data_IF_685267099965
#
_entry.id   IF_685267099965
#
_cell.length_a   1.000
_cell.length_b   1.000
_cell.length_c   1.000
_cell.angle_alpha   90.00
_cell.angle_beta   90.00
_cell.angle_gamma   90.00
#
_symmetry.space_group_name_H-M   'P 1'
#
loop_
_entity.id
_entity.type
_entity.pdbx_description
1 polymer ?
#
# COMPACT_ATOMS: atom_id res chain seq x y z
N UNK A 1 -32.70 10.46 -28.15
CA UNK A 1 -31.26 10.53 -27.70
C UNK A 1 -30.82 9.43 -26.44
N UNK A 2 -31.76 9.23 -24.93
CA UNK A 2 -31.47 8.26 -24.32
C UNK A 2 -31.55 6.82 -25.37
N UNK A 3 -32.29 6.27 -26.21
CA UNK A 3 -32.46 4.84 -26.83
C UNK A 3 -31.27 4.72 -27.34
N UNK A 4 -30.46 5.59 -27.72
CA UNK A 4 -29.70 5.03 -28.71
C UNK A 4 -28.05 5.18 -27.89
N UNK A 5 -27.88 5.34 -26.45
CA UNK A 5 -26.52 5.42 -25.66
C UNK A 5 -26.83 4.05 -25.01
N UNK A 6 -25.60 3.32 -24.93
CA UNK A 6 -25.28 2.54 -24.08
C UNK A 6 -24.72 2.87 -22.69
N UNK A 7 -25.26 2.33 -21.70
CA UNK A 7 -25.29 2.35 -20.13
C UNK A 7 -24.42 1.38 -19.68
N UNK A 8 -23.58 2.05 -18.56
CA UNK A 8 -23.08 1.38 -17.62
C UNK A 8 -23.47 1.86 -16.39
N UNK A 9 -23.79 0.80 -15.35
CA UNK A 9 -24.48 0.97 -13.79
C UNK A 9 -23.35 1.44 -13.24
N UNK A 10 -23.26 2.15 -12.72
CA UNK A 10 -22.43 2.56 -12.02
C UNK A 10 -22.74 2.07 -10.49
N UNK A 11 -22.50 0.66 -10.15
CA UNK A 11 -22.70 -0.40 -8.97
C UNK A 11 -24.32 0.42 -8.33
N UNK A 12 -25.25 0.22 -9.23
CA UNK A 12 -26.47 0.36 -8.04
C UNK A 12 -26.63 0.00 -6.87
N UNK A 13 -26.97 1.15 -6.01
CA UNK A 13 -27.26 0.79 -4.77
C UNK A 13 -28.89 1.26 -4.48
N UNK A 14 -29.39 0.75 -4.16
CA UNK A 14 -31.13 0.98 -3.34
C UNK A 14 -30.63 2.28 -2.17
N UNK A 15 -31.69 3.60 -3.01
CA UNK A 15 -32.60 3.69 -3.84
C UNK A 15 -32.23 4.28 -4.71
N UNK A 16 -30.74 4.74 -5.12
CA UNK A 16 -30.46 5.34 -6.52
C UNK A 16 -29.66 4.67 -7.48
N UNK A 17 -30.35 4.46 -8.62
CA UNK A 17 -29.22 3.85 -9.74
C UNK A 17 -28.65 4.95 -10.73
N UNK A 18 -27.54 5.15 -10.38
CA UNK A 18 -26.69 6.19 -11.62
C UNK A 18 -26.12 5.54 -13.12
N UNK A 19 -26.86 5.75 -13.80
CA UNK A 19 -26.32 5.44 -15.02
C UNK A 19 -25.38 6.34 -16.37
N UNK A 20 -24.13 6.54 -15.91
CA UNK A 20 -23.36 7.35 -17.16
C UNK A 20 -23.84 6.65 -18.62
N UNK A 21 -24.14 7.18 -19.89
CA UNK A 21 -23.57 7.01 -21.14
C UNK A 21 -22.34 7.15 -21.84
N UNK A 22 -21.81 5.81 -22.27
CA UNK A 22 -20.57 5.94 -22.88
C UNK A 22 -20.65 6.03 -24.22
N UNK A 23 -19.70 6.90 -24.92
CA UNK A 23 -19.73 6.51 -26.32
C UNK A 23 -19.05 5.16 -26.81
N UNK A 24 -19.86 4.59 -28.21
CA UNK A 24 -18.78 3.51 -28.48
C UNK A 24 -17.57 3.30 -28.76
N UNK A 25 -17.13 4.66 -29.31
CA UNK A 25 -15.47 4.68 -29.33
C UNK A 25 -15.08 5.35 -28.29
N UNK A 26 -15.33 5.22 -27.21
CA UNK A 26 -14.75 5.21 -25.66
C UNK A 26 -14.64 4.16 -24.97
N UNK A 27 -15.85 3.06 -25.74
CA UNK A 27 -15.61 1.30 -24.70
C UNK A 27 -14.60 1.18 -25.34
N UNK A 28 -14.71 1.06 -26.97
CA UNK A 28 -13.84 0.78 -27.86
C UNK A 28 -12.16 0.73 -27.67
N UNK A 29 -12.10 2.15 -27.52
CA UNK A 29 -10.92 2.34 -26.78
C UNK A 29 -10.12 2.11 -25.41
N UNK A 30 -10.95 1.97 -24.56
CA UNK A 30 -11.10 1.39 -23.71
C UNK A 30 -10.43 -0.37 -23.39
N UNK A 31 -11.05 -1.15 -24.44
CA UNK A 31 -10.94 -2.34 -24.64
C UNK A 31 -9.78 -2.91 -25.41
N UNK A 32 -9.00 -1.68 -26.04
CA UNK A 32 -7.91 -1.50 -26.50
C UNK A 32 -6.66 -2.05 -25.63
N UNK A 33 -7.18 -1.38 -24.22
CA UNK A 33 -5.91 -1.61 -23.47
C UNK A 33 -6.13 -2.18 -21.91
N UNK A 34 -4.86 -2.73 -21.49
CA UNK A 34 -5.28 -3.72 -20.73
C UNK A 34 -4.95 -3.32 -19.34
N UNK A 35 -6.02 -3.60 -18.20
CA UNK A 35 -6.25 -2.93 -16.96
C UNK A 35 -5.07 -3.44 -16.00
N UNK A 36 -3.93 -2.25 -15.01
CA UNK A 36 -3.52 -2.76 -13.90
C UNK A 36 -4.53 -4.30 -13.15
N UNK A 37 -5.76 -4.36 -13.18
CA UNK A 37 -6.48 -5.28 -12.43
C UNK A 37 -6.48 -6.78 -13.04
N UNK A 38 -6.18 -6.67 -14.03
CA UNK A 38 -5.80 -7.81 -15.26
C UNK A 38 -4.52 -7.92 -15.60
N UNK A 39 -3.28 -7.48 -14.84
CA UNK A 39 -2.53 -7.74 -14.76
C UNK A 39 -1.59 -8.13 -13.36
N UNK A 40 -2.21 -7.70 -12.46
CA UNK A 40 -1.77 -7.97 -10.93
C UNK A 40 -2.79 -9.01 -9.99
N UNK A 41 -2.31 -9.84 -9.67
CA UNK A 41 -3.08 -10.85 -9.06
C UNK A 41 -3.57 -10.53 -7.83
N UNK A 42 -2.88 -9.43 -6.85
CA UNK A 42 -3.48 -8.88 -5.46
C UNK A 42 -3.19 -7.44 -5.38
N UNK A 43 -3.89 -6.50 -4.75
CA UNK A 43 -3.60 -4.82 -4.55
C UNK A 43 -4.60 -4.30 -3.65
N UNK A 44 -3.94 -3.43 -3.20
CA UNK A 44 -5.06 -2.73 -1.69
C UNK A 44 -4.58 -1.21 -1.80
N UNK A 45 -5.82 -0.38 -1.21
CA UNK A 45 -5.90 1.15 -0.99
C UNK A 45 -4.55 0.81 -0.40
N UNK A 46 -3.78 1.96 0.35
CA UNK A 46 -2.86 2.35 0.93
C UNK A 46 -3.65 2.50 2.34
N UNK A 47 -2.94 2.60 3.63
CA UNK A 47 -2.94 2.72 4.94
C UNK A 47 -4.25 3.77 5.23
N UNK A 48 -4.96 3.79 6.44
CA UNK A 48 -6.00 4.90 6.77
C UNK A 48 -5.69 4.55 8.27
N UNK A 49 -4.67 5.67 8.55
CA UNK A 49 -4.69 5.60 10.03
C UNK A 49 -5.63 6.37 11.28
N UNK A 50 -5.95 7.09 10.42
CA UNK A 50 -7.52 8.35 11.24
C UNK A 50 -6.68 9.41 12.43
N UNK A 51 -5.32 8.92 12.59
CA UNK A 51 -4.71 9.52 13.73
C UNK A 51 -2.92 9.74 12.96
N UNK A 52 -2.93 10.34 12.07
CA UNK A 52 -1.73 10.69 11.54
C UNK A 52 -0.83 11.13 12.62
N UNK A 53 -1.47 12.54 13.14
CA UNK A 53 -0.07 13.21 13.89
C UNK A 53 -0.42 12.93 15.37
N UNK A 54 -0.32 11.47 15.86
CA UNK A 54 -0.35 10.41 16.87
C UNK A 54 0.98 9.43 16.20
N UNK A 55 0.57 8.96 15.18
CA UNK A 55 1.14 7.20 14.55
C UNK A 55 2.50 7.45 13.71
N UNK A 56 2.20 9.06 13.31
CA UNK A 56 3.56 8.95 12.26
C UNK A 56 4.44 10.57 12.69
N UNK A 57 5.11 9.96 12.82
CA UNK A 57 6.51 11.42 12.26
C UNK A 57 7.59 11.49 11.41
N UNK A 58 8.34 12.42 11.32
CA UNK A 58 9.29 12.29 10.74
C UNK A 58 10.82 11.96 11.52
N UNK A 59 10.60 12.34 12.79
CA UNK A 59 11.57 11.61 13.89
C UNK A 59 11.13 10.70 14.47
N UNK A 60 11.73 9.79 14.36
CA UNK A 60 11.94 8.47 15.04
C UNK A 60 11.96 8.78 16.38
N UNK A 61 13.15 9.37 17.17
CA UNK A 61 12.82 9.48 18.54
C UNK A 61 11.33 9.89 19.01
N UNK A 62 11.21 11.16 18.50
CA UNK A 62 9.85 11.96 18.77
C UNK A 62 8.95 10.71 18.64
N UNK A 63 8.47 10.06 17.84
CA UNK A 63 7.26 9.02 17.58
C UNK A 63 7.29 8.18 18.90
N UNK A 64 8.83 7.57 19.18
CA UNK A 64 8.53 6.49 20.31
C UNK A 64 8.96 7.32 21.43
N UNK A 65 9.36 8.37 21.84
CA UNK A 65 8.85 9.25 22.93
C UNK A 65 7.09 9.30 23.51
N UNK A 66 6.20 9.41 21.88
CA UNK A 66 4.54 9.56 21.95
C UNK A 66 4.43 8.65 22.54
N UNK A 67 5.04 7.45 21.98
CA UNK A 67 4.05 5.75 22.27
C UNK A 67 4.39 5.15 23.48
N UNK A 68 6.11 5.66 24.24
CA UNK A 68 6.14 5.31 25.49
C UNK A 68 4.93 5.98 26.59
N UNK A 69 5.18 7.27 25.95
CA UNK A 69 3.97 7.95 27.25
C UNK A 69 2.54 8.00 27.27
N UNK A 70 2.35 7.00 25.67
CA UNK A 70 0.54 6.38 25.66
C UNK A 70 0.64 5.27 26.33
N UNK A 71 1.88 4.13 26.23
CA UNK A 71 2.08 2.81 27.19
C UNK A 71 2.01 3.25 28.46
N UNK A 72 2.25 4.11 28.97
CA UNK A 72 2.47 4.15 30.97
C UNK A 72 1.42 4.23 30.86
N UNK A 73 0.36 3.39 31.55
CA UNK A 73 -0.97 3.52 32.41
C UNK A 73 -0.94 4.28 33.61
N UNK A 74 0.47 5.08 34.24
CA UNK A 74 0.79 5.24 35.23
C UNK A 74 0.41 6.92 35.11
N UNK A 75 0.11 7.28 33.40
CA UNK A 75 -0.61 8.69 33.18
C UNK A 75 -1.93 8.47 32.76
N UNK A 76 -3.03 9.49 33.47
CA UNK A 76 -4.33 9.47 33.20
C UNK A 76 -4.61 9.36 31.55
N UNK A 77 -5.84 8.80 31.70
CA UNK A 77 -6.28 8.28 30.28
C UNK A 77 -6.48 10.66 29.71
N UNK A 78 -6.93 10.96 30.66
CA UNK A 78 -7.68 12.45 30.14
C UNK A 78 -6.22 13.07 29.80
N UNK A 79 -5.20 12.65 30.86
CA UNK A 79 -3.97 13.56 29.69
C UNK A 79 -3.81 13.52 28.47
N UNK A 80 -4.03 11.91 27.80
CA UNK A 80 -3.42 11.25 26.92
C UNK A 80 -4.33 12.11 25.83
N UNK A 81 -5.37 11.78 26.21
CA UNK A 81 -6.56 12.48 25.24
C UNK A 81 -6.27 13.82 24.88
N UNK A 82 -6.34 14.65 26.09
CA UNK A 82 -5.98 16.32 25.46
C UNK A 82 -5.03 16.57 25.35
N UNK A 83 -3.79 15.83 25.57
CA UNK A 83 -2.03 15.86 24.86
C UNK A 83 -2.52 15.97 23.27
N UNK A 84 -2.85 14.83 23.22
CA UNK A 84 -2.77 14.12 21.72
C UNK A 84 -4.16 13.72 20.60
N UNK A 85 -5.22 14.66 21.17
CA UNK A 85 -6.65 14.63 20.58
C UNK A 85 -6.98 13.08 20.72
N UNK A 86 -6.95 12.64 21.25
CA UNK A 86 -7.23 10.71 20.56
C UNK A 86 -8.35 10.68 21.22
N UNK A 87 -9.89 10.87 20.80
CA UNK A 87 -11.04 10.32 21.30
C UNK A 87 -11.41 9.23 20.40
N UNK A 88 -12.06 8.73 21.84
CA UNK A 88 -12.86 7.03 21.39
C UNK A 88 -13.57 7.29 20.03
N UNK A 89 -13.96 5.80 19.08
CA UNK A 89 -15.07 6.09 18.69
C UNK A 89 -15.38 4.58 18.16
N UNK A 90 -16.57 4.63 17.30
CA UNK A 90 -16.89 3.21 16.82
C UNK A 90 -15.37 2.07 16.60
N UNK A 91 -14.72 2.54 16.29
CA UNK A 91 -13.30 1.74 15.53
C UNK A 91 -11.96 1.66 16.82
N UNK A 92 -12.39 2.83 17.74
CA UNK A 92 -11.29 2.94 18.42
C UNK A 92 -11.42 3.06 19.97
N UNK A 93 -11.45 2.97 20.91
CA UNK A 93 -10.80 2.89 22.94
C UNK A 93 -9.82 2.92 22.95
N UNK A 94 -9.18 3.99 23.68
CA UNK A 94 -8.38 4.60 23.85
C UNK A 94 -7.99 3.60 25.43
N UNK A 95 -8.48 3.51 26.04
CA UNK A 95 -8.06 2.61 27.40
C UNK A 95 -7.79 1.09 27.12
N UNK A 96 -8.89 0.69 26.64
CA UNK A 96 -8.28 -0.97 25.72
C UNK A 96 -6.85 -0.82 24.88
N UNK A 97 -6.89 0.03 23.86
CA UNK A 97 -5.53 0.22 23.33
C UNK A 97 -4.51 0.31 23.76
N UNK A 98 -4.58 1.31 25.08
CA UNK A 98 -3.03 1.33 25.56
C UNK A 98 -2.82 0.71 26.61
N UNK A 99 -4.02 -0.59 27.31
CA UNK A 99 -3.66 -1.56 27.97
C UNK A 99 -2.93 -2.96 27.25
N UNK A 100 -3.12 -3.03 25.87
CA UNK A 100 -2.41 -3.85 25.02
C UNK A 100 -1.23 -3.29 24.21
N UNK A 101 -1.27 -2.07 24.42
CA UNK A 101 0.02 -1.93 23.27
C UNK A 101 1.58 -1.71 25.24
N UNK A 102 0.82 -1.47 25.99
CA UNK A 102 1.39 -1.71 27.09
C UNK A 102 1.97 -2.94 27.70
N UNK A 103 1.12 -3.81 27.20
CA UNK A 103 1.68 -5.63 27.63
C UNK A 103 2.90 -5.64 26.59
N UNK A 104 3.16 -5.34 25.65
CA UNK A 104 4.13 -5.24 24.61
C UNK A 104 5.24 -5.62 25.27
N UNK A 105 6.07 -6.65 24.54
CA UNK A 105 7.65 -6.40 24.82
C UNK A 105 8.63 -5.69 24.39
N UNK A 106 9.73 -5.26 24.78
CA UNK A 106 10.53 -4.18 24.23
C UNK A 106 10.60 -4.31 22.55
N UNK A 107 11.32 -5.90 22.21
CA UNK A 107 11.45 -6.18 20.91
C UNK A 107 10.09 -6.76 20.28
N UNK A 108 9.18 -6.70 20.77
CA UNK A 108 7.67 -6.27 19.53
C UNK A 108 7.01 -5.02 19.49
N UNK A 109 7.84 -4.08 20.41
CA UNK A 109 7.69 -2.72 20.24
C UNK A 109 8.21 -1.99 19.52
N UNK A 110 9.42 -2.54 19.26
CA UNK A 110 10.34 -1.65 18.06
C UNK A 110 10.46 -2.71 16.64
N UNK A 111 9.65 -3.37 16.62
CA UNK A 111 9.44 -3.79 15.31
C UNK A 111 7.98 -3.22 14.86
N UNK A 112 7.40 -2.76 15.82
CA UNK A 112 5.99 -2.20 15.31
C UNK A 112 6.51 0.01 14.64
N UNK A 113 8.03 -0.15 14.81
CA UNK A 113 8.14 1.32 13.74
C UNK A 113 8.80 0.88 12.75
N UNK A 114 8.73 1.60 12.05
CA UNK A 114 8.87 0.97 10.12
C UNK A 114 8.66 2.14 9.48
N UNK A 115 9.02 2.13 8.50
CA UNK A 115 8.76 3.71 7.38
C UNK A 115 7.89 3.12 6.84
N UNK A 116 7.09 4.31 6.28
CA UNK A 116 6.05 4.97 5.12
C UNK A 116 6.18 5.67 4.16
N UNK A 117 6.06 5.91 3.13
CA UNK A 117 6.06 7.05 2.07
C UNK A 117 4.83 7.41 2.28
N UNK A 118 4.48 8.67 3.17
CA UNK A 118 3.32 9.17 3.61
C UNK A 118 3.22 9.89 2.39
N UNK A 119 3.84 11.09 1.37
CA UNK A 119 3.45 11.76 0.09
C UNK A 119 4.30 11.51 -0.97
N UNK A 120 4.17 12.24 -2.08
CA UNK A 120 5.51 11.70 -2.78
C UNK A 120 6.89 12.40 -2.32
N UNK A 121 7.82 11.37 -2.34
CA UNK A 121 8.82 11.76 -2.22
C UNK A 121 9.23 12.10 -0.29
N UNK A 122 8.00 11.98 0.78
CA UNK A 122 8.41 12.48 1.84
C UNK A 122 8.24 11.36 2.71
N UNK A 123 9.01 10.52 3.23
CA UNK A 123 9.04 9.15 3.61
C UNK A 123 9.33 9.70 5.26
N UNK A 124 8.70 8.75 6.15
CA UNK A 124 8.47 9.58 7.65
C UNK A 124 8.12 7.64 8.41
N UNK A 125 8.37 7.44 9.51
CA UNK A 125 8.03 6.78 10.46
C UNK A 125 6.85 6.41 10.86
N UNK A 126 5.93 5.24 11.35
CA UNK A 126 4.59 5.16 11.69
C UNK A 126 5.08 4.18 12.68
N UNK A 127 4.10 4.04 13.93
CA UNK A 127 4.28 2.74 14.74
C UNK A 127 2.65 2.19 14.15
N UNK A 128 3.10 0.92 13.19
CA UNK A 128 2.09 -0.10 12.12
C UNK A 128 1.57 -1.01 13.38
N UNK A 129 0.37 -0.38 14.32
CA UNK A 129 0.07 -1.41 14.52
C UNK A 129 -1.82 -1.48 15.10
N UNK A 130 -2.40 -2.44 14.89
CA UNK A 130 -3.93 -2.72 14.65
C UNK A 130 -4.62 -1.81 15.48
N UNK A 131 -4.20 -1.62 17.14
CA UNK A 131 -4.74 -0.71 18.58
C UNK A 131 -4.82 0.77 18.02
N UNK A 132 -3.66 1.11 17.21
CA UNK A 132 -4.02 2.58 16.54
C UNK A 132 -4.13 2.54 15.05
N UNK A 133 -3.82 1.85 14.56
CA UNK A 133 -4.23 2.48 13.00
C UNK A 133 -5.68 1.74 12.51
N UNK A 134 -6.45 2.56 11.62
CA UNK A 134 -7.87 2.10 11.79
C UNK A 134 -7.62 0.88 10.41
N UNK A 135 -6.63 0.93 9.58
CA UNK A 135 -7.24 0.06 8.10
C UNK A 135 -5.81 0.01 8.27
N UNK A 136 -5.12 -1.32 8.48
CA UNK A 136 -3.71 -1.60 8.25
C UNK A 136 -3.69 -2.54 6.77
N UNK A 137 -4.25 -2.80 6.24
CA UNK A 137 -4.49 -3.35 4.58
C UNK A 137 -3.04 -5.07 4.83
N UNK A 138 -2.89 -5.04 5.98
CA UNK A 138 -2.15 -6.08 6.19
C UNK A 138 -1.73 -7.44 4.99
N UNK A 139 -2.54 -7.83 4.42
CA UNK A 139 -2.56 -9.10 3.37
C UNK A 139 -1.78 -8.19 2.10
N UNK A 140 -1.79 -6.89 2.01
CA UNK A 140 -0.91 -6.27 1.23
C UNK A 140 0.11 -5.58 1.54
N UNK A 141 0.47 -4.85 2.52
CA UNK A 141 1.08 -3.79 3.15
C UNK A 141 2.24 -4.50 3.51
N UNK A 142 2.03 -5.90 4.12
CA UNK A 142 3.17 -6.62 5.05
C UNK A 142 3.84 -7.07 3.95
N UNK A 143 3.70 -7.25 2.22
CA UNK A 143 4.70 -7.66 1.34
C UNK A 143 5.78 -6.36 0.93
N UNK A 144 5.91 -5.52 1.30
CA UNK A 144 6.51 -4.23 1.06
C UNK A 144 7.40 -4.28 2.23
N UNK A 145 7.32 -5.07 3.23
CA UNK A 145 8.54 -5.18 4.71
C UNK A 145 9.64 -5.55 4.34
N UNK A 146 9.42 -6.63 3.34
CA UNK A 146 11.00 -7.22 2.11
C UNK A 146 11.26 -6.62 1.39
N UNK A 147 12.57 -6.96 0.89
CA UNK A 147 12.96 -6.86 -0.60
C UNK A 147 12.06 -7.03 -1.39
N UNK A 148 11.01 -5.80 -1.25
CA UNK A 148 10.26 -5.71 -2.61
C UNK A 148 9.92 -4.39 -3.09
N UNK A 149 9.42 -4.33 -4.12
CA UNK A 149 9.10 -2.96 -4.55
C UNK A 149 7.26 -3.19 -5.09
N UNK A 150 6.74 -1.64 -4.81
CA UNK A 150 5.28 -2.06 -5.16
C UNK A 150 4.81 -0.75 -6.39
N UNK A 151 4.05 -0.94 -7.41
CA UNK A 151 3.89 0.06 -8.11
C UNK A 151 2.44 0.95 -7.16
N UNK A 152 2.23 2.35 -7.37
CA UNK A 152 1.07 3.03 -6.76
C UNK A 152 0.71 3.61 -8.28
N UNK A 153 -0.61 3.62 -7.77
CA UNK A 153 -1.05 4.09 -8.94
C UNK A 153 -2.92 4.61 -8.16
N UNK A 154 -3.47 5.57 -8.87
CA UNK A 154 -4.49 6.04 -8.28
C UNK A 154 -5.28 5.93 -9.48
N UNK A 155 -6.81 5.48 -9.03
CA UNK A 155 -7.39 5.23 -9.79
C UNK A 155 -8.53 6.74 -10.54
N UNK A 156 -8.43 7.95 -10.10
CA UNK A 156 -8.99 8.91 -9.93
C UNK A 156 -7.63 10.14 -9.73
N UNK A 157 -7.44 11.02 -10.13
CA UNK A 157 -7.03 12.26 -10.10
C UNK A 157 -8.37 13.64 -9.78
N UNK A 158 -7.92 14.55 -8.49
CA UNK A 158 -8.57 15.55 -8.29
C UNK A 158 -7.66 16.91 -9.25
N UNK A 159 -6.56 16.78 -9.26
CA UNK A 159 -5.92 17.72 -9.86
C UNK A 159 -6.38 17.74 -11.40
N UNK A 160 -6.43 18.84 -11.76
CA UNK A 160 -6.77 19.62 -13.04
C UNK A 160 -5.43 19.43 -14.32
N UNK A 161 -4.88 18.74 -15.00
CA UNK A 161 -3.79 18.85 -15.83
C UNK A 161 -3.24 17.20 -16.07
N UNK A 162 -1.88 17.11 -16.39
CA UNK A 162 -1.31 15.64 -16.95
C UNK A 162 -1.73 14.70 -15.87
N UNK A 163 -1.89 13.44 -16.24
CA UNK A 163 -1.83 12.22 -15.28
C UNK A 163 -0.25 12.13 -15.04
N UNK A 164 -0.06 12.58 -13.95
CA UNK A 164 1.50 12.11 -12.84
C UNK A 164 1.25 11.15 -11.32
N UNK A 165 -0.03 10.15 -11.62
CA UNK A 165 0.52 9.90 -10.15
C UNK A 165 0.33 8.46 -10.03
N UNK A 166 1.58 8.03 -11.01
CA UNK A 166 2.22 6.89 -10.93
C UNK A 166 3.48 7.23 -10.08
N UNK A 167 3.77 5.82 -9.31
CA UNK A 167 4.94 6.07 -8.27
C UNK A 167 5.90 4.60 -8.21
N UNK A 168 6.74 4.25 -8.22
CA UNK A 168 7.10 3.27 -7.09
C UNK A 168 7.69 3.19 -5.87
N UNK A 169 7.56 2.15 -4.82
CA UNK A 169 8.19 2.62 -3.68
C UNK A 169 8.63 0.82 -3.15
N UNK A 170 9.44 0.78 -2.39
CA UNK A 170 9.70 -0.41 -1.38
C UNK A 170 9.58 0.30 -0.17
N UNK A 171 8.17 0.97 -0.09
CA UNK A 171 7.53 1.32 1.20
C UNK A 171 5.91 1.28 1.44
N UNK A 172 5.26 0.66 2.52
CA UNK A 172 3.64 0.64 2.65
C UNK A 172 3.67 2.47 2.50
N UNK A 173 2.48 2.09 2.00
CA UNK A 173 2.09 3.46 1.67
C UNK A 173 0.55 4.28 2.41
N UNK A 174 0.52 5.57 2.79
CA UNK A 174 -0.73 6.29 3.26
C UNK A 174 -1.59 5.98 1.83
N UNK A 175 -3.20 6.27 2.53
CA UNK A 175 -3.91 5.80 1.33
C UNK A 175 -4.14 7.18 0.12
N UNK A 176 -3.68 8.55 0.67
CA UNK A 176 -3.62 9.24 0.40
C UNK A 176 -2.65 10.00 -0.05
N UNK A 177 -1.49 9.10 -0.51
CA UNK A 177 -0.10 9.72 -0.43
C UNK A 177 0.26 10.46 -1.90
N UNK A 178 -1.08 10.36 -2.85
CA UNK A 178 -0.88 11.30 -4.05
C UNK A 178 -2.01 12.67 -3.69
N UNK A 179 -2.84 12.55 -3.98
CA UNK A 179 -3.96 13.39 -3.59
C UNK A 179 -5.44 12.97 -3.45
N UNK A 180 -5.59 11.63 -3.74
CA UNK A 180 -6.42 11.08 -3.74
C UNK A 180 -6.77 9.49 -3.25
N UNK A 181 -7.29 8.64 -3.46
CA UNK A 181 -7.17 7.47 -3.01
C UNK A 181 -6.34 6.65 -3.58
N UNK A 182 -5.21 6.38 -3.44
CA UNK A 182 -3.68 5.55 -4.13
C UNK A 182 -4.16 3.73 -3.58
N UNK A 183 -3.53 3.45 -4.67
CA UNK A 183 -3.62 1.63 -4.66
C UNK A 183 -2.03 1.20 -5.10
N UNK A 184 -1.33 0.13 -4.04
CA UNK A 184 -0.76 -0.44 -4.31
C UNK A 184 -0.40 -1.52 -4.73
N UNK A 185 0.44 -1.94 -5.76
CA UNK A 185 0.31 -3.49 -6.43
C UNK A 185 1.82 -3.75 -5.82
N UNK A 186 1.85 -4.51 -4.81
CA UNK A 186 3.54 -5.06 -4.98
C UNK A 186 3.66 -6.09 -6.14
N UNK A 187 5.26 -6.00 -6.33
CA UNK A 187 5.87 -7.22 -7.40
C UNK A 187 5.44 -8.39 -7.03
N UNK A 188 5.78 -8.82 -5.86
CA UNK A 188 5.55 -10.23 -5.05
C UNK A 188 4.83 -10.31 -3.94
N UNK A 189 4.49 -11.59 -3.62
CA UNK A 189 3.32 -12.09 -2.41
C UNK A 189 4.38 -13.12 -2.14
N UNK A 190 4.33 -12.62 -0.18
CA UNK A 190 5.28 -13.48 0.28
C UNK A 190 3.99 -14.75 0.45
N UNK A 191 4.61 -16.14 0.32
CA UNK A 191 3.92 -17.46 0.26
C UNK A 191 3.06 -17.69 2.03
N UNK A 192 3.95 -17.26 3.16
CA UNK A 192 3.26 -17.66 4.12
C UNK A 192 3.23 -16.14 5.21
N UNK A 193 1.62 -15.58 5.34
CA UNK A 193 1.44 -14.57 5.71
C UNK A 193 2.55 -13.89 6.24
N UNK A 194 2.83 -12.75 6.10
CA UNK A 194 3.59 -11.95 6.71
C UNK A 194 3.71 -11.73 8.26
N UNK A 195 3.13 -12.18 9.16
CA UNK A 195 3.03 -12.02 10.54
C UNK A 195 3.90 -13.46 10.89
N UNK A 196 3.87 -14.77 10.06
CA UNK A 196 4.87 -15.19 10.77
C UNK A 196 7.01 -14.84 10.95
N UNK A 197 7.14 -14.27 9.46
CA UNK A 197 8.25 -13.71 9.51
C UNK A 197 8.47 -12.58 10.59
N UNK A 198 7.95 -11.90 11.36
CA UNK A 198 8.64 -10.82 12.20
C UNK A 198 8.31 -11.63 13.90
N UNK A 199 7.96 -12.51 13.68
CA UNK A 199 8.43 -13.31 15.48
C UNK A 199 9.53 -14.28 15.42
N UNK A 200 9.99 -14.88 13.99
CA UNK A 200 11.24 -16.23 14.44
C UNK A 200 12.51 -15.47 14.25
N UNK A 201 13.15 -14.58 13.65
CA UNK A 201 14.48 -13.59 13.99
C UNK A 201 14.43 -13.92 15.48
N UNK A 202 14.92 -14.92 15.81
CA UNK A 202 15.62 -14.87 17.14
C UNK A 202 17.23 -14.15 17.36
N UNK A 203 17.19 -13.60 18.11
CA UNK A 203 18.82 -12.90 18.83
C UNK A 203 19.97 -13.67 18.56
N UNK A 204 19.81 -15.08 18.22
CA UNK A 204 20.76 -16.01 18.44
C UNK A 204 21.19 -16.04 16.40
N UNK A 205 20.30 -16.06 15.30
CA UNK A 205 20.42 -15.90 14.01
C UNK A 205 20.58 -14.80 13.77
N UNK A 206 20.48 -13.42 14.44
CA UNK A 206 20.70 -12.20 13.74
C UNK A 206 22.70 -12.28 14.60
N UNK A 207 23.04 -12.93 15.37
CA UNK A 207 24.26 -13.08 16.36
C UNK A 207 25.00 -13.92 15.44
N UNK A 208 24.24 -15.03 14.88
CA UNK A 208 25.26 -16.28 13.93
C UNK A 208 25.41 -15.33 12.23
N UNK A 209 24.97 -14.55 11.84
CA UNK A 209 25.15 -13.52 10.40
C UNK A 209 25.91 -12.70 10.63
N UNK A 210 26.65 -12.21 12.03
CA UNK A 210 27.51 -10.90 11.90
C UNK A 210 28.78 -11.85 12.06
N UNK A 211 28.30 -13.24 12.29
CA UNK A 211 30.13 -13.75 12.92
C UNK A 211 30.53 -14.80 11.23
N UNK A 212 29.84 -14.64 10.45
CA UNK A 212 30.36 -15.19 9.30
C UNK A 212 31.67 -14.38 7.95
N UNK A 213 32.55 -15.09 8.37
CA UNK A 213 33.29 -13.87 7.62
C UNK A 213 33.70 -14.04 6.12
N UNK A 214 32.47 -14.64 5.69
CA UNK A 214 32.60 -15.08 4.26
C UNK A 214 31.69 -14.74 3.51
N UNK A 215 31.01 -13.25 3.94
CA UNK A 215 30.35 -12.81 2.96
C UNK A 215 28.65 -13.27 1.97
N UNK A 216 29.14 -14.40 2.11
CA UNK A 216 27.76 -15.29 1.43
C UNK A 216 26.55 -15.25 2.22
N UNK A 217 25.74 -13.62 2.11
CA UNK A 217 24.37 -13.85 2.46
C UNK A 217 23.76 -15.04 2.36
N UNK A 218 23.43 -15.68 2.90
CA UNK A 218 22.52 -16.79 3.05
C UNK A 218 21.58 -16.38 2.11
N UNK A 219 21.13 -16.58 1.33
CA UNK A 219 20.00 -15.99 0.14
C UNK A 219 18.69 -17.30 1.05
N UNK A 220 18.38 -16.13 2.15
CA UNK A 220 16.63 -17.22 2.41
C UNK A 220 15.75 -16.52 1.01
N UNK A 221 15.61 -17.58 0.31
CA UNK A 221 14.63 -17.59 -0.81
C UNK A 221 13.45 -18.01 0.26
N UNK A 222 13.07 -16.25 0.14
CA UNK A 222 11.61 -16.21 0.77
C UNK A 222 10.76 -16.55 -0.39
N UNK A 223 9.87 -17.73 0.45
CA UNK A 223 8.76 -17.92 -0.76
C UNK A 223 7.84 -16.98 -1.09
N UNK A 224 8.75 -16.39 -1.99
CA UNK A 224 8.29 -15.07 -2.89
C UNK A 224 7.15 -15.61 -4.13
N UNK A 225 6.25 -15.48 -4.61
CA UNK A 225 5.50 -15.29 -5.93
C UNK A 225 5.21 -14.00 -6.85
N UNK A 226 5.71 -14.18 -8.16
CA UNK A 226 5.24 -13.17 -8.69
C UNK A 226 3.82 -12.89 -8.82
N UNK A 227 3.48 -10.95 -8.25
CA UNK A 227 1.70 -10.54 -8.44
C UNK A 227 1.59 -10.34 -9.62
N UNK A 228 1.64 -10.78 -10.81
CA UNK A 228 1.28 -11.03 -11.52
C UNK A 228 0.12 -12.42 -12.94
N UNK A 229 -0.65 -12.03 -13.28
CA UNK A 229 -1.66 -13.22 -13.50
C UNK A 229 -0.78 -13.54 -14.68
N UNK A 230 -1.24 -14.73 -14.49
CA UNK A 230 -1.01 -16.13 -15.41
C UNK A 230 -0.77 -15.95 -17.22
N UNK A 231 -2.47 -15.41 -16.98
CA UNK A 231 -2.94 -15.18 -18.37
C UNK A 231 -2.08 -14.09 -19.48
N UNK A 232 -1.81 -12.73 -18.41
CA UNK A 232 -1.37 -11.88 -18.45
C UNK A 232 0.22 -11.97 -19.25
N UNK A 233 1.45 -12.78 -18.21
CA UNK A 233 2.34 -13.17 -18.77
C UNK A 233 2.59 -14.36 -20.03
N UNK A 234 1.37 -15.31 -20.12
CA UNK A 234 1.12 -15.86 -21.12
C UNK A 234 1.23 -15.04 -22.31
N UNK A 235 0.19 -14.01 -22.43
CA UNK A 235 0.05 -12.97 -23.60
C UNK A 235 1.35 -11.86 -23.79
N UNK A 236 1.72 -12.14 -22.69
CA UNK A 236 3.14 -10.99 -22.92
C UNK A 236 4.17 -11.47 -23.38
N UNK A 237 4.53 -12.65 -23.05
CA UNK A 237 5.57 -13.67 -23.23
C UNK A 237 5.30 -14.19 -25.30
N UNK A 238 3.94 -14.79 -25.25
CA UNK A 238 3.95 -14.53 -27.04
C UNK A 238 3.67 -13.34 -28.04
N UNK A 239 2.82 -12.53 -27.53
CA UNK A 239 3.63 -11.25 -27.70
C UNK A 239 5.10 -10.89 -28.19
N UNK A 240 5.88 -10.59 -27.39
CA UNK A 240 7.06 -10.03 -27.18
C UNK A 240 7.99 -11.60 -27.91
N UNK A 241 7.50 -12.67 -27.89
CA UNK A 241 8.04 -13.72 -28.40
C UNK A 241 9.34 -14.18 -27.06
N UNK A 242 9.32 -13.56 -26.26
CA UNK A 242 10.69 -13.93 -25.02
C UNK A 242 10.11 -14.11 -23.62
N UNK A 243 10.81 -14.15 -22.77
CA UNK A 243 10.47 -14.44 -21.04
C UNK A 243 10.73 -13.34 -20.20
N UNK A 244 10.27 -12.62 -19.60
CA UNK A 244 10.83 -11.50 -19.18
C UNK A 244 10.79 -11.95 -17.46
N UNK A 245 11.53 -11.13 -16.76
CA UNK A 245 11.57 -11.14 -15.33
C UNK A 245 10.23 -10.40 -14.80
N UNK A 246 9.71 -10.20 -13.30
CA UNK A 246 8.33 -9.38 -13.31
C UNK A 246 9.17 -8.16 -12.73
N UNK A 247 10.35 -7.63 -12.32
CA UNK A 247 11.09 -6.60 -12.48
C UNK A 247 11.49 -5.84 -14.40
N UNK A 248 11.26 -6.94 -14.84
CA UNK A 248 11.16 -5.62 -16.42
C UNK A 248 9.88 -5.69 -16.82
N UNK A 249 9.14 -6.78 -16.68
CA UNK A 249 7.61 -6.41 -17.02
C UNK A 249 7.25 -5.10 -16.36
N UNK A 250 7.51 -5.17 -14.73
CA UNK A 250 7.44 -3.84 -14.11
C UNK A 250 7.64 -2.96 -14.58
N UNK A 251 8.84 -2.88 -14.76
CA UNK A 251 9.89 -1.65 -15.74
C UNK A 251 9.06 -0.97 -17.06
N UNK A 252 8.82 -1.71 -17.72
CA UNK A 252 7.76 -1.70 -19.05
C UNK A 252 6.55 -1.01 -18.56
N UNK A 253 5.80 -1.83 -17.77
CA UNK A 253 4.46 -0.94 -17.28
C UNK A 253 4.36 0.35 -16.52
N UNK A 254 5.27 0.16 -15.99
CA UNK A 254 5.95 1.63 -15.77
C UNK A 254 6.51 2.48 -16.54
N UNK A 255 6.99 2.51 -17.58
CA UNK A 255 7.44 2.90 -18.85
C UNK A 255 6.59 3.74 -19.87
N UNK A 256 5.33 2.60 -19.26
CA UNK A 256 4.41 2.99 -20.43
C UNK A 256 3.21 3.95 -20.03
N UNK A 257 2.96 3.80 -18.89
CA UNK A 257 2.34 4.83 -17.60
C UNK A 257 2.80 6.10 -17.48
N UNK A 258 4.05 6.17 -17.80
CA UNK A 258 4.86 7.59 -18.06
C UNK A 258 5.06 7.66 -19.37
N UNK A 259 4.62 7.44 -20.37
CA UNK A 259 4.65 7.49 -21.82
C UNK A 259 3.64 8.84 -21.97
N UNK A 260 4.56 10.24 -22.91
CA UNK A 260 3.71 10.94 -23.48
C UNK A 260 2.43 10.43 -24.25
N UNK A 261 2.61 9.46 -25.14
CA UNK A 261 1.68 8.96 -25.89
C UNK A 261 0.83 7.87 -25.83
N UNK A 262 0.98 7.41 -24.36
CA UNK A 262 0.00 6.71 -23.53
C UNK A 262 -0.80 7.94 -22.47
N UNK A 263 -0.28 8.33 -22.65
CA UNK A 263 -1.42 9.83 -21.52
C UNK A 263 -2.13 10.33 -22.33
N UNK A 264 -1.43 11.31 -23.16
CA UNK A 264 -1.98 11.76 -24.74
C UNK A 264 -3.66 10.93 -25.01
N UNK A 265 -3.30 9.41 -25.53
CA UNK A 265 -4.33 7.92 -26.14
C UNK A 265 -5.24 8.20 -24.75
N UNK A 266 -5.15 8.34 -23.67
CA UNK A 266 -5.67 7.97 -22.65
C UNK A 266 -6.14 8.53 -21.74
N UNK A 267 -6.01 10.13 -22.21
CA UNK A 267 -6.41 11.09 -21.25
C UNK A 267 -7.80 11.00 -20.56
N UNK A 268 -8.56 10.94 -21.61
CA UNK A 268 -10.14 10.70 -21.13
C UNK A 268 -10.91 9.77 -19.92
N UNK A 269 -10.10 8.60 -19.92
CA UNK A 269 -9.21 7.76 -18.75
C UNK A 269 -8.81 7.80 -17.39
N UNK A 270 -8.04 8.71 -17.32
CA UNK A 270 -6.97 9.12 -16.61
C UNK A 270 -7.29 10.11 -15.97
N UNK A 271 -8.24 10.96 -15.98
CA UNK A 271 -8.53 12.73 -15.52
C UNK A 271 -10.37 11.96 -14.43
N UNK A 272 -11.01 11.19 -14.71
CA UNK A 272 -11.93 10.69 -13.90
C UNK A 272 -11.78 10.75 -12.23
#
# INVERSE_FOLDING_TARGET
VLSKAKWDAIKPSSPFYLFKPRSEKLLNKYNEGISLNEIFKQYSVGIVTSRDEFVIDTNLDRLKKRINEFRDLKIPNEDITNKYNLKNNSKFDLTNSRRQVSSYSKQELESKFIKIAYRPFDYRYIFYDDKLIERMRKAIMLNLQEKNIGLIANRNTKRIGNYNSVFISNLIIDAHIVDNISYQYPLYLLANGAEQIFFQANEQEIAYYSQSENGKLFDYKLNKTANLKESFLEFFSKKYQSTYSPEQILGYIYAILHSPTFRTKYIDFLRI
#
